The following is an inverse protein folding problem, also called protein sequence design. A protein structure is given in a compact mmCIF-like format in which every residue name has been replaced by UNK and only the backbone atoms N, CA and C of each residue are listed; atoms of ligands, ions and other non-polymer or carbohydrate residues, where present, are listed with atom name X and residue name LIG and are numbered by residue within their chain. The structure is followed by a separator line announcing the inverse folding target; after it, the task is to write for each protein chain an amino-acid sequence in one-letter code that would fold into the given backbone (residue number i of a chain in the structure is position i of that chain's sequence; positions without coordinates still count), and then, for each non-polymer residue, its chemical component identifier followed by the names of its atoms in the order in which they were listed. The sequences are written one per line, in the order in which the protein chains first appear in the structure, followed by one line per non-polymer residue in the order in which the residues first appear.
data_IF_713048250747
#
_entry.id   IF_713048250747
#
_cell.length_a   1.000
_cell.length_b   1.000
_cell.length_c   1.000
_cell.angle_alpha   90.00
_cell.angle_beta   90.00
_cell.angle_gamma   90.00
#
_symmetry.space_group_name_H-M   'P 1'
#
loop_
_entity.id
_entity.type
_entity.pdbx_description
1 polymer ?
#
# COMPACT_ATOMS: atom_id res chain seq x y z
N UNK A 1 -20.14 -16.36 14.23
CA UNK A 1 -21.02 -16.63 13.01
C UNK A 1 -20.69 -18.08 12.10
N UNK A 2 -19.60 -18.40 12.24
CA UNK A 2 -19.31 -20.00 11.13
C UNK A 2 -19.87 -21.07 11.85
N UNK A 3 -19.79 -21.18 13.11
CA UNK A 3 -20.71 -22.29 14.21
C UNK A 3 -22.42 -21.85 13.82
N UNK A 4 -22.52 -20.98 14.04
CA UNK A 4 -23.80 -20.64 13.65
C UNK A 4 -24.77 -20.98 12.96
N UNK A 5 -23.86 -20.29 11.52
CA UNK A 5 -24.65 -20.66 10.23
C UNK A 5 -24.17 -22.40 9.56
N UNK A 6 -23.42 -23.12 10.59
CA UNK A 6 -22.91 -24.42 10.35
C UNK A 6 -22.10 -24.06 8.61
N UNK A 7 -21.36 -23.50 8.50
CA UNK A 7 -20.71 -22.67 7.18
C UNK A 7 -19.77 -24.33 6.92
N UNK A 8 -19.86 -24.22 5.81
CA UNK A 8 -18.94 -25.66 5.06
C UNK A 8 -17.61 -25.21 4.99
N UNK A 9 -16.97 -23.97 4.84
CA UNK A 9 -15.77 -23.45 4.46
C UNK A 9 -16.24 -21.94 5.10
N UNK A 10 -14.54 -21.45 5.34
CA UNK A 10 -14.38 -19.98 5.43
C UNK A 10 -13.56 -19.51 4.11
N UNK A 11 -13.84 -18.34 4.22
CA UNK A 11 -12.84 -17.25 3.60
C UNK A 11 -12.19 -16.44 3.91
N UNK A 12 -11.04 -15.71 4.26
CA UNK A 12 -10.49 -14.82 4.43
C UNK A 12 -10.21 -14.06 3.12
N UNK A 13 -10.03 -12.92 3.10
CA UNK A 13 -9.46 -11.69 2.13
C UNK A 13 -8.58 -10.61 3.22
N UNK A 14 -7.61 -10.23 2.59
CA UNK A 14 -6.29 -9.39 2.90
C UNK A 14 -6.24 -8.88 1.96
N UNK A 15 -6.05 -7.15 2.12
CA UNK A 15 -5.66 -6.27 1.53
C UNK A 15 -4.03 -6.03 1.85
N UNK A 16 -3.58 -5.31 3.22
CA UNK A 16 -2.76 -4.88 3.25
C UNK A 16 -1.75 -6.13 4.06
N UNK A 17 -0.16 -5.75 4.29
CA UNK A 17 0.41 -7.65 4.64
C UNK A 17 0.38 -7.37 6.50
N UNK A 18 -0.13 -6.44 7.23
CA UNK A 18 -0.41 -6.84 8.57
C UNK A 18 -1.56 -8.05 8.30
N UNK A 19 -2.49 -8.18 7.22
CA UNK A 19 -3.71 -8.99 7.34
C UNK A 19 -3.09 -10.85 7.16
N UNK A 20 -1.85 -10.94 6.40
CA UNK A 20 -1.70 -12.17 6.46
C UNK A 20 -1.20 -12.63 8.00
N UNK A 21 -0.57 -11.94 9.09
CA UNK A 21 -0.57 -12.07 10.61
C UNK A 21 -2.08 -12.94 10.87
N UNK A 22 -2.78 -11.64 10.32
CA UNK A 22 -4.58 -12.37 11.00
C UNK A 22 -4.53 -13.24 10.27
N UNK A 23 -4.50 -13.74 9.65
CA UNK A 23 -4.55 -15.21 8.55
C UNK A 23 -3.76 -16.16 9.23
N UNK A 24 -2.88 -16.04 9.59
CA UNK A 24 -1.87 -16.96 10.39
C UNK A 24 -2.94 -17.23 12.13
N UNK A 25 -3.09 -16.34 12.20
CA UNK A 25 -3.89 -16.34 13.71
C UNK A 25 -5.03 -17.01 13.70
N UNK A 26 -6.22 -16.68 12.56
CA UNK A 26 -7.19 -17.43 12.44
C UNK A 26 -6.81 -18.71 12.17
N UNK A 27 -5.83 -19.53 11.71
CA UNK A 27 -5.36 -20.31 10.91
C UNK A 27 -5.43 -21.31 12.41
N UNK A 28 -4.40 -20.93 13.39
CA UNK A 28 -4.11 -21.54 14.47
C UNK A 28 -5.21 -21.14 15.44
N UNK A 29 -6.32 -20.41 15.59
CA UNK A 29 -7.68 -20.40 16.34
C UNK A 29 -8.27 -21.51 15.88
N UNK A 30 -8.49 -21.62 14.50
CA UNK A 30 -9.01 -22.59 13.91
C UNK A 30 -8.56 -24.09 14.40
N UNK A 31 -7.48 -24.42 14.33
CA UNK A 31 -7.00 -25.57 14.85
C UNK A 31 -7.15 -26.46 16.40
N UNK A 32 -6.86 -24.89 17.33
CA UNK A 32 -7.46 -25.31 18.41
C UNK A 32 -9.09 -25.30 18.66
N UNK A 33 -9.52 -25.46 17.97
CA UNK A 33 -10.85 -24.99 18.01
C UNK A 33 -12.10 -26.54 17.85
N UNK A 34 -12.24 -27.33 18.60
CA UNK A 34 -12.53 -28.48 18.07
C UNK A 34 -13.67 -29.14 17.22
N UNK A 35 -14.26 -27.74 16.98
CA UNK A 35 -15.75 -27.67 16.29
C UNK A 35 -15.05 -27.94 14.54
N UNK A 36 -13.94 -26.98 14.43
CA UNK A 36 -13.31 -26.82 13.18
C UNK A 36 -12.31 -27.93 12.50
N UNK A 37 -11.61 -28.26 13.60
CA UNK A 37 -10.75 -29.24 13.80
C UNK A 37 -11.25 -31.22 13.65
N UNK A 38 -12.30 -31.14 14.21
CA UNK A 38 -13.09 -32.26 13.94
C UNK A 38 -13.56 -32.43 11.95
N UNK A 39 -14.70 -31.05 11.75
CA UNK A 39 -14.93 -31.28 10.97
C UNK A 39 -13.89 -31.00 9.23
N UNK A 40 -12.77 -30.77 9.77
CA UNK A 40 -11.55 -30.35 8.71
C UNK A 40 -12.38 -29.53 7.71
N UNK A 41 -12.65 -28.24 8.33
CA UNK A 41 -13.58 -26.88 7.72
C UNK A 41 -12.48 -26.36 6.49
N UNK A 42 -12.83 -26.14 5.11
CA UNK A 42 -11.94 -25.21 4.53
C UNK A 42 -11.66 -24.07 5.35
N UNK A 43 -10.58 -23.97 4.81
CA UNK A 43 -9.55 -22.06 5.36
C UNK A 43 -8.92 -22.06 4.25
N UNK A 44 -10.21 -21.22 3.10
CA UNK A 44 -9.59 -20.12 1.89
C UNK A 44 -8.90 -18.81 2.30
N UNK A 45 -8.02 -18.56 1.59
CA UNK A 45 -6.85 -17.89 1.59
C UNK A 45 -6.82 -16.98 0.36
N UNK A 46 -7.33 -15.57 0.19
CA UNK A 46 -7.22 -14.64 -0.77
C UNK A 46 -6.72 -13.30 -0.47
N UNK A 47 -7.18 -12.43 -1.45
CA UNK A 47 -6.97 -11.07 -1.58
C UNK A 47 -5.46 -10.37 -2.00
N UNK A 48 -5.39 -9.18 -2.42
CA UNK A 48 -4.20 -8.81 -2.74
C UNK A 48 -2.35 -9.25 -2.46
N UNK A 49 -2.54 -8.66 -1.10
CA UNK A 49 -1.17 -9.45 -0.25
C UNK A 49 -0.99 -10.65 -0.28
N UNK A 50 -2.34 -11.88 -0.78
CA UNK A 50 -1.80 -13.18 -0.44
C UNK A 50 -1.14 -14.16 -1.56
N UNK A 51 -0.36 -14.81 -1.08
CA UNK A 51 0.50 -15.50 -2.27
C UNK A 51 -0.05 -17.05 -2.17
N UNK A 52 0.38 -17.93 -2.67
CA UNK A 52 0.27 -19.36 -2.72
C UNK A 52 1.65 -19.67 -2.31
N UNK A 53 2.89 -19.09 -2.27
CA UNK A 53 4.26 -19.14 -1.12
C UNK A 53 3.83 -19.10 0.27
N UNK A 54 3.15 -17.37 0.42
CA UNK A 54 2.99 -17.59 1.89
C UNK A 54 2.02 -18.73 2.67
N UNK A 55 1.02 -18.65 1.89
CA UNK A 55 0.11 -19.80 2.22
C UNK A 55 0.72 -21.09 2.74
N UNK A 56 1.19 -21.95 1.94
CA UNK A 56 2.20 -23.03 1.98
C UNK A 56 3.27 -22.83 3.03
N UNK A 57 3.76 -21.83 3.65
CA UNK A 57 4.70 -21.33 4.40
C UNK A 57 4.42 -21.59 5.22
N UNK A 58 3.61 -20.26 5.87
CA UNK A 58 3.43 -19.34 7.37
C UNK A 58 1.59 -20.00 7.59
N UNK A 59 0.92 -19.75 6.54
CA UNK A 59 -0.46 -20.15 7.51
C UNK A 59 -0.77 -21.38 7.27
N UNK A 60 -0.82 -22.49 6.31
CA UNK A 60 -1.14 -23.83 5.95
C UNK A 60 -0.04 -24.70 7.26
N UNK A 61 1.04 -24.27 7.56
CA UNK A 61 1.45 -25.28 9.09
C UNK A 61 0.79 -25.01 10.53
N UNK A 62 -0.25 -23.94 10.12
CA UNK A 62 -0.79 -23.42 11.44
C UNK A 62 -2.34 -24.52 11.71
N UNK A 63 -2.69 -25.14 11.17
CA UNK A 63 -4.23 -25.55 10.78
C UNK A 63 -3.97 -27.01 10.04
N UNK A 64 -4.24 -28.35 11.00
CA UNK A 64 -4.42 -29.16 10.36
C UNK A 64 -5.31 -29.65 9.62
N UNK A 65 -6.60 -28.73 9.11
CA UNK A 65 -7.27 -28.83 8.31
C UNK A 65 -7.00 -28.53 6.89
N UNK A 66 -7.59 -28.33 5.56
CA UNK A 66 -7.65 -27.88 4.53
C UNK A 66 -7.19 -26.73 4.33
N UNK A 67 -6.54 -25.89 4.00
CA UNK A 67 -6.06 -24.90 3.70
C UNK A 67 -5.54 -24.30 2.27
N UNK A 68 -6.54 -23.35 1.52
CA UNK A 68 -6.01 -23.43 -0.09
C UNK A 68 -6.26 -21.46 -0.63
N UNK A 69 -4.91 -21.55 -0.67
CA UNK A 69 -5.12 -20.27 -1.75
C UNK A 69 -5.70 -20.23 -2.60
N UNK A 70 -6.44 -19.00 -2.95
CA UNK A 70 -7.31 -18.81 -4.13
C UNK A 70 -6.75 -17.55 -4.71
N UNK A 71 -6.53 -17.74 -6.15
CA UNK A 71 -5.67 -16.73 -6.76
C UNK A 71 -6.81 -15.83 -7.21
N UNK A 72 -8.06 -15.73 -7.36
CA UNK A 72 -9.24 -14.22 -7.88
C UNK A 72 -10.20 -15.69 -7.96
N UNK A 73 -11.18 -14.84 -7.99
CA UNK A 73 -12.68 -14.95 -7.67
C UNK A 73 -13.09 -16.40 -8.95
N UNK A 74 -12.90 -16.41 -9.59
CA UNK A 74 -13.56 -17.33 -10.94
C UNK A 74 -12.89 -18.55 -10.55
N UNK A 75 -11.64 -19.09 -9.89
CA UNK A 75 -11.09 -20.03 -8.87
C UNK A 75 -11.75 -20.68 -7.89
N UNK A 76 -12.40 -19.54 -7.34
CA UNK A 76 -12.90 -19.77 -6.07
C UNK A 76 -14.62 -20.68 -6.08
N UNK A 77 -15.32 -21.04 -7.34
CA UNK A 77 -15.54 -21.53 -8.04
C UNK A 77 -15.56 -23.29 -7.88
N UNK A 78 -14.84 -23.46 -9.12
CA UNK A 78 -13.62 -24.71 -8.76
C UNK A 78 -13.02 -25.37 -7.45
N UNK A 79 -12.65 -24.14 -6.82
CA UNK A 79 -12.13 -24.96 -5.65
C UNK A 79 -13.54 -25.20 -4.28
N UNK A 80 -14.23 -24.85 -4.19
CA UNK A 80 -15.51 -24.82 -3.65
C UNK A 80 -15.49 -25.95 -3.97
N UNK A 81 -16.45 -26.25 -5.98
CA UNK A 81 -16.86 -27.61 -6.15
C UNK A 81 -16.23 -29.13 -5.98
N UNK A 82 -14.65 -28.68 -5.80
CA UNK A 82 -14.05 -29.68 -5.38
C UNK A 82 -13.80 -30.00 -3.93
N UNK A 83 -13.95 -29.73 -2.45
CA UNK A 83 -14.28 -29.48 -1.80
C UNK A 83 -15.25 -29.81 -0.95
N UNK A 84 -16.46 -30.03 -2.31
CA UNK A 84 -17.51 -30.26 -1.63
C UNK A 84 -17.55 -31.28 -2.31
N UNK A 85 -17.30 -31.53 -3.40
CA UNK A 85 -17.75 -32.86 -4.22
C UNK A 85 -17.31 -34.27 -4.33
N UNK A 86 -16.99 -35.28 -4.79
CA UNK A 86 -16.66 -36.40 -4.73
C UNK A 86 -15.18 -36.62 -4.89
N UNK A 87 -14.08 -35.60 -5.40
CA UNK A 87 -13.05 -35.06 -5.55
C UNK A 87 -12.28 -34.72 -4.97
N UNK A 88 -13.06 -34.76 -3.70
CA UNK A 88 -12.32 -33.96 -2.27
C UNK A 88 -10.89 -34.54 -1.76
N UNK A 89 -10.99 -35.50 -2.10
CA UNK A 89 -9.54 -36.67 -1.34
C UNK A 89 -8.64 -36.38 -1.90
N UNK A 90 -8.27 -36.60 -3.96
CA UNK A 90 -7.69 -36.43 -4.43
C UNK A 90 -7.34 -34.77 -4.61
N UNK A 91 -8.13 -33.90 -4.81
CA UNK A 91 -7.78 -32.61 -4.49
C UNK A 91 -6.85 -32.06 -3.48
N UNK A 92 -7.68 -32.51 -2.43
CA UNK A 92 -6.25 -32.02 -0.89
C UNK A 92 -5.02 -33.18 -1.25
N UNK A 93 -5.12 -33.77 -1.91
CA UNK A 93 -3.80 -34.43 -2.02
C UNK A 93 -2.76 -33.85 -2.77
N UNK A 94 -3.56 -33.42 -3.98
CA UNK A 94 -2.98 -32.47 -4.84
C UNK A 94 -2.13 -31.38 -4.27
N UNK A 95 -3.13 -30.02 -3.75
CA UNK A 95 -2.51 -29.06 -2.76
C UNK A 95 -1.87 -29.41 -1.51
N UNK A 96 -1.81 -30.83 -0.87
CA UNK A 96 -0.49 -30.61 -0.43
C UNK A 96 1.01 -31.20 -1.02
N UNK A 97 0.96 -32.08 -2.11
CA UNK A 97 1.68 -32.36 -2.70
C UNK A 97 2.15 -31.08 -3.40
N UNK A 98 1.60 -30.07 -3.99
CA UNK A 98 1.54 -28.31 -4.16
C UNK A 98 2.43 -27.65 -2.77
N UNK A 99 1.66 -28.02 -2.13
CA UNK A 99 2.63 -27.10 -1.06
C UNK A 99 3.48 -27.44 -0.68
N UNK A 100 3.94 -28.93 -0.58
CA UNK A 100 5.09 -29.45 0.38
C UNK A 100 6.21 -29.11 -0.98
N UNK A 101 5.77 -29.28 -2.09
CA UNK A 101 7.07 -28.66 -3.10
C UNK A 101 7.47 -27.44 -3.29
N UNK A 102 6.37 -26.55 -2.80
CA UNK A 102 6.49 -24.79 -2.72
C UNK A 102 7.62 -24.88 -1.61
N UNK A 103 7.54 -25.31 -0.30
CA UNK A 103 7.95 -25.29 0.61
C UNK A 103 9.77 -25.90 0.84
N UNK A 104 9.67 -26.88 -0.23
CA UNK A 104 10.85 -27.15 -0.87
C UNK A 104 11.63 -26.42 -1.62
N UNK A 105 11.40 -26.15 -2.48
CA UNK A 105 11.82 -24.70 -3.37
C UNK A 105 12.19 -23.56 -2.63
N UNK A 106 11.46 -23.27 -1.44
CA UNK A 106 10.99 -21.55 -1.05
C UNK A 106 12.55 -21.97 0.32
N UNK A 107 12.53 -23.60 0.88
CA UNK A 107 13.69 -23.52 1.81
C UNK A 107 15.22 -23.44 1.07
N UNK A 108 14.89 -24.15 -0.49
CA UNK A 108 16.27 -23.86 -1.09
C UNK A 108 16.68 -22.91 -1.61
N UNK A 109 15.77 -21.63 -1.84
CA UNK A 109 15.93 -20.36 -2.23
C UNK A 109 17.54 -20.03 -1.36
N UNK A 110 18.48 -19.54 -2.32
CA UNK A 110 19.97 -18.77 -1.72
C UNK A 110 19.54 -17.70 -1.18
N UNK A 111 19.60 -17.35 0.24
CA UNK A 111 18.86 -16.53 0.86
C UNK A 111 20.23 -15.50 0.41
N UNK A 112 19.80 -14.19 -0.31
CA UNK A 112 21.22 -13.42 -0.34
C UNK A 112 21.50 -12.96 0.66
N UNK A 113 23.17 -12.93 0.58
CA UNK A 113 23.99 -12.16 1.75
C UNK A 113 23.19 -11.05 2.01
N UNK A 114 23.30 -10.52 3.44
CA UNK A 114 22.30 -9.40 4.14
C UNK A 114 24.21 -8.93 4.57
N UNK A 115 24.46 -7.38 4.04
CA UNK A 115 25.33 -6.73 5.04
C UNK A 115 24.87 -5.90 6.12
N UNK A 116 25.86 -6.00 7.32
CA UNK A 116 25.51 -5.24 9.01
C UNK A 116 24.75 -4.41 8.17
N UNK A 117 24.21 -3.32 9.07
CA UNK A 117 23.80 -2.16 8.88
C UNK A 117 24.16 -1.21 8.47
N UNK A 118 26.12 -1.03 9.61
CA UNK A 118 26.54 -0.17 9.32
C UNK A 118 27.44 0.02 8.01
N UNK A 119 27.68 -1.30 7.52
CA UNK A 119 28.40 -1.54 6.03
C UNK A 119 27.43 -0.96 5.06
N UNK A 120 25.87 -1.35 5.14
CA UNK A 120 25.00 -0.77 4.14
C UNK A 120 24.63 0.90 4.54
N UNK A 121 24.41 1.73 5.65
CA UNK A 121 24.76 2.91 5.87
C UNK A 121 26.14 3.74 5.25
N UNK A 122 27.27 2.94 5.12
CA UNK A 122 28.63 3.48 4.44
C UNK A 122 28.45 3.43 2.85
N UNK A 123 27.29 2.50 2.52
CA UNK A 123 27.23 2.70 0.84
C UNK A 123 25.86 3.32 0.74
N UNK A 124 25.81 4.13 1.22
CA UNK A 124 24.77 5.82 0.59
C UNK A 124 24.74 6.26 -0.60
N UNK A 125 23.92 6.52 -1.10
CA UNK A 125 23.44 7.08 -2.51
C UNK A 125 24.62 8.50 -2.27
N UNK A 126 25.15 9.07 -3.15
CA UNK A 126 26.06 10.01 -3.35
C UNK A 126 24.83 11.01 -4.12
N UNK A 127 24.20 12.33 -3.14
CA UNK A 127 23.56 13.07 -3.64
C UNK A 127 23.83 14.08 -3.53
N UNK A 128 23.84 15.13 -4.14
CA UNK A 128 24.44 16.95 -4.33
C UNK A 128 23.32 17.47 -3.89
N UNK A 129 22.96 17.98 -2.50
CA UNK A 129 21.90 18.81 -2.28
C UNK A 129 22.39 20.91 -2.37
N UNK A 130 23.31 20.69 -2.85
CA UNK A 130 24.10 22.33 -2.60
C UNK A 130 23.77 22.71 -4.26
N UNK A 131 23.47 22.25 -5.52
CA UNK A 131 23.38 22.50 -6.89
C UNK A 131 22.61 21.62 -7.49
N UNK A 132 21.09 22.25 -7.53
CA UNK A 132 20.54 23.25 -6.82
C UNK A 132 20.49 22.97 -5.16
N UNK A 133 19.64 23.96 -4.78
CA UNK A 133 19.90 23.52 -2.96
C UNK A 133 18.32 23.36 -3.33
N UNK A 134 17.97 22.72 -2.06
CA UNK A 134 16.43 22.25 -2.10
C UNK A 134 15.65 23.54 -2.25
N UNK A 135 14.50 23.57 -2.69
CA UNK A 135 13.67 24.21 -3.00
C UNK A 135 12.30 24.69 -2.02
N UNK A 136 12.74 25.63 -1.43
CA UNK A 136 11.82 25.87 -0.26
C UNK A 136 10.11 26.07 -0.61
N UNK A 137 9.24 25.65 0.13
CA UNK A 137 7.78 25.21 0.33
C UNK A 137 7.28 26.85 0.32
N UNK A 138 6.21 27.18 -0.55
CA UNK A 138 5.63 28.14 -0.87
C UNK A 138 4.53 28.79 0.45
N UNK A 139 3.87 27.33 0.80
CA UNK A 139 3.10 26.75 1.63
C UNK A 139 3.62 25.75 3.04
N UNK A 140 4.40 26.54 3.56
CA UNK A 140 4.39 25.92 5.44
C UNK A 140 3.70 25.96 5.82
N UNK A 141 3.37 24.28 6.64
CA UNK A 141 2.51 24.08 8.05
C UNK A 141 1.40 23.01 7.29
N UNK A 142 0.53 22.86 7.73
CA UNK A 142 -0.60 21.92 7.27
C UNK A 142 -1.52 22.77 6.89
N UNK A 143 -2.67 22.08 6.03
CA UNK A 143 -3.47 22.59 5.19
C UNK A 143 -4.11 21.51 5.00
N UNK A 144 -5.99 21.89 4.89
CA UNK A 144 -7.23 21.32 5.19
C UNK A 144 -7.74 21.47 3.67
N UNK A 145 -8.55 20.92 3.23
CA UNK A 145 -9.23 20.59 1.93
C UNK A 145 -10.51 20.13 2.42
N UNK A 146 -11.33 20.86 2.60
CA UNK A 146 -12.82 20.12 2.79
C UNK A 146 -13.61 19.67 1.29
N UNK A 147 -14.62 19.08 1.29
CA UNK A 147 -15.20 19.11 0.54
C UNK A 147 -14.85 19.29 -1.14
N UNK A 148 -13.31 18.67 -1.64
CA UNK A 148 -13.15 19.15 -2.37
C UNK A 148 -13.70 18.51 -3.86
N UNK A 149 -13.99 19.27 -5.09
CA UNK A 149 -14.68 18.84 -6.28
C UNK A 149 -14.24 17.78 -7.17
N UNK A 150 -15.14 16.98 -6.86
CA UNK A 150 -15.05 15.60 -7.09
C UNK A 150 -15.15 15.30 -8.86
N UNK A 151 -15.36 16.61 -10.12
CA UNK A 151 -15.46 17.16 -10.87
C UNK A 151 -13.79 17.08 -11.21
N UNK A 152 -13.12 18.02 -9.94
CA UNK A 152 -11.77 18.36 -10.39
C UNK A 152 -10.58 16.93 -10.45
N UNK A 153 -10.92 15.97 -9.37
CA UNK A 153 -10.32 15.19 -9.27
C UNK A 153 -10.77 14.12 -10.22
N UNK A 154 -11.88 14.08 -10.49
CA UNK A 154 -12.55 13.14 -11.82
C UNK A 154 -11.54 13.58 -13.04
N UNK A 155 -10.65 14.28 -13.11
CA UNK A 155 -9.75 14.48 -14.40
C UNK A 155 -8.27 13.86 -14.18
N UNK A 156 -7.62 13.38 -12.80
CA UNK A 156 -6.74 12.43 -12.64
C UNK A 156 -7.14 11.23 -12.52
N UNK A 157 -8.42 10.67 -13.01
CA UNK A 157 -8.40 9.15 -12.93
C UNK A 157 -7.42 8.23 -13.76
N UNK A 158 -6.76 7.65 -13.03
CA UNK A 158 -6.08 6.22 -14.17
C UNK A 158 -7.21 5.28 -14.11
N UNK A 159 -7.47 4.97 -15.20
CA UNK A 159 -8.66 3.85 -15.49
C UNK A 159 -8.26 2.49 -15.69
N UNK A 160 -6.55 2.07 -15.48
CA UNK A 160 -6.04 1.26 -15.86
C UNK A 160 -6.69 0.28 -14.76
N UNK A 161 -6.27 0.08 -13.31
CA UNK A 161 -6.62 -0.64 -12.16
C UNK A 161 -8.12 -0.29 -12.08
N UNK A 162 -9.26 0.13 -12.90
CA UNK A 162 -10.48 0.44 -12.23
C UNK A 162 -10.71 -1.10 -13.05
N UNK A 163 -10.21 -1.08 -14.97
CA UNK A 163 -10.77 -2.71 -15.70
C UNK A 163 -10.09 -3.91 -14.64
N UNK A 164 -9.06 -3.62 -13.88
CA UNK A 164 -7.76 -4.73 -13.17
C UNK A 164 -9.47 -5.26 -12.71
N UNK A 165 -10.35 -4.11 -11.27
CA UNK A 165 -11.05 -4.86 -10.78
C UNK A 165 -12.07 -5.63 -11.57
N UNK A 166 -12.48 -5.34 -12.77
CA UNK A 166 -13.49 -6.05 -13.46
C UNK A 166 -12.82 -7.29 -14.14
N UNK A 167 -11.90 -7.86 -13.70
CA UNK A 167 -10.24 -9.00 -14.67
C UNK A 167 -10.64 -8.77 -15.92
N UNK A 168 -10.21 -7.34 -16.51
CA UNK A 168 -10.09 -7.27 -17.60
C UNK A 168 -8.61 -6.84 -18.07
N UNK A 169 -8.28 -7.69 -18.44
CA UNK A 169 -6.50 -7.55 -18.98
C UNK A 169 -6.38 -6.90 -19.98
N UNK A 170 -5.69 -5.47 -19.87
CA UNK A 170 -5.19 -4.91 -20.95
C UNK A 170 -4.71 -3.22 -20.29
N UNK A 171 -3.68 -3.20 -21.17
CA UNK A 171 -3.85 -1.25 -20.76
C UNK A 171 -5.31 -0.78 -21.10
N UNK A 172 -4.90 1.22 -20.44
CA UNK A 172 -6.40 1.61 -20.53
C UNK A 172 -5.01 2.89 -21.78
N UNK A 173 -5.33 3.09 -22.60
CA UNK A 173 -7.33 3.18 -23.84
C UNK A 173 -6.85 1.72 -24.23
N UNK A 174 -5.73 1.49 -24.67
CA UNK A 174 -5.88 -0.03 -26.03
C UNK A 174 -6.70 -1.05 -25.28
N UNK A 175 -7.24 -1.46 -24.38
CA UNK A 175 -8.14 -2.17 -23.53
C UNK A 175 -9.30 -2.06 -24.48
N UNK A 176 -9.83 -0.74 -24.90
CA UNK A 176 -11.30 -0.50 -25.56
C UNK A 176 -11.35 -1.27 -26.91
N UNK A 177 -10.01 -1.14 -27.63
CA UNK A 177 -9.91 -1.95 -29.08
C UNK A 177 -9.49 -3.26 -28.94
N UNK A 178 -9.38 -3.99 -27.83
CA UNK A 178 -8.95 -5.40 -27.68
C UNK A 178 -10.30 -6.52 -28.52
N UNK A 179 -9.46 -7.08 -29.20
CA UNK A 179 -10.52 -7.92 -30.09
C UNK A 179 -11.23 -8.64 -29.24
N UNK A 180 -10.92 -9.44 -28.11
CA UNK A 180 -11.39 -10.55 -27.12
C UNK A 180 -12.50 -9.80 -26.41
N UNK A 181 -12.16 -8.80 -25.37
CA UNK A 181 -12.11 -8.36 -24.38
C UNK A 181 -12.78 -6.63 -24.61
N UNK A 182 -12.48 -6.22 -26.04
CA UNK A 182 -12.88 -4.94 -25.86
C UNK A 182 -14.54 -4.41 -25.63
N UNK A 183 -14.79 -5.20 -26.39
CA UNK A 183 -16.77 -5.10 -26.26
C UNK A 183 -17.27 -5.17 -24.70
N UNK A 184 -16.56 -5.85 -24.23
CA UNK A 184 -16.74 -5.98 -22.36
C UNK A 184 -16.29 -4.87 -21.63
N UNK A 185 -15.41 -3.92 -22.18
CA UNK A 185 -14.26 -3.18 -21.91
C UNK A 185 -14.75 -1.96 -22.20
N UNK A 186 -15.51 -1.83 -23.37
CA UNK A 186 -16.23 -0.31 -23.66
C UNK A 186 -17.76 0.04 -22.63
N UNK A 187 -18.31 -1.34 -22.53
CA UNK A 187 -19.65 -1.77 -21.41
C UNK A 187 -19.31 -1.10 -20.27
N UNK A 188 -18.52 -1.84 -19.40
CA UNK A 188 -17.79 -1.58 -18.35
C UNK A 188 -17.72 -0.04 -18.26
N UNK A 189 -16.25 0.10 -18.96
CA UNK A 189 -16.21 1.92 -18.70
C UNK A 189 -17.47 2.63 -19.22
N UNK A 190 -18.65 2.70 -20.05
CA UNK A 190 -18.97 3.43 -20.52
C UNK A 190 -20.39 3.67 -18.83
N UNK A 191 -20.67 2.26 -18.50
CA UNK A 191 -21.03 2.23 -17.02
C UNK A 191 -20.78 2.61 -15.70
N UNK A 192 -19.10 2.63 -15.88
CA UNK A 192 -18.40 3.81 -14.76
C UNK A 192 -18.57 4.64 -15.06
N UNK A 193 -18.29 5.13 -16.43
CA UNK A 193 -18.10 6.89 -16.75
C UNK A 193 -20.03 7.38 -15.92
N UNK A 194 -20.84 6.47 -16.22
CA UNK A 194 -22.33 6.68 -16.35
C UNK A 194 -22.48 6.71 -14.55
N UNK A 195 -21.64 6.03 -13.55
CA UNK A 195 -21.81 5.81 -12.61
C UNK A 195 -20.72 6.87 -11.58
N UNK A 196 -19.76 7.26 -12.06
CA UNK A 196 -18.60 8.79 -11.42
C UNK A 196 -19.88 10.32 -11.69
N UNK A 197 -20.83 10.09 -13.13
CA UNK A 197 -21.19 11.38 -13.40
C UNK A 197 -22.85 11.31 -12.60
N UNK A 198 -23.38 10.10 -11.47
CA UNK A 198 -24.41 10.03 -10.56
C UNK A 198 -23.96 10.18 -9.51
N UNK A 199 -22.73 10.25 -8.81
CA UNK A 199 -21.87 10.52 -7.73
C UNK A 199 -21.43 11.70 -7.79
N UNK A 200 -21.12 12.55 -8.89
CA UNK A 200 -20.71 13.68 -8.94
C UNK A 200 -21.96 14.66 -8.69
N UNK A 201 -22.72 14.17 -9.92
CA UNK A 201 -24.09 15.37 -9.72
C UNK A 201 -24.56 15.08 -8.83
N UNK A 202 -24.97 13.65 -8.04
CA UNK A 202 -25.64 13.66 -7.10
C UNK A 202 -24.97 13.23 -5.39
N UNK A 203 -23.65 14.22 -5.14
CA UNK A 203 -23.11 14.20 -4.59
C UNK A 203 -22.99 13.26 -3.61
N UNK A 204 -22.75 11.65 -3.89
CA UNK A 204 -23.40 10.99 -3.49
C UNK A 204 -21.72 10.99 -2.09
N UNK A 205 -20.60 11.12 -2.76
CA UNK A 205 -19.75 11.03 -1.64
C UNK A 205 -18.91 12.24 -1.81
N UNK A 206 -18.34 12.42 -0.28
CA UNK A 206 -17.50 13.76 -0.01
C UNK A 206 -15.70 13.43 -0.09
N UNK A 207 -15.16 13.87 -0.53
CA UNK A 207 -13.90 14.20 -0.63
C UNK A 207 -12.95 14.82 -0.23
N UNK A 208 -11.93 15.06 0.99
CA UNK A 208 -11.29 15.57 1.86
C UNK A 208 -9.89 15.36 2.18
N UNK A 209 -9.21 16.12 2.40
CA UNK A 209 -7.80 16.25 2.36
C UNK A 209 -7.16 17.28 3.11
N UNK A 210 -5.83 16.47 3.54
CA UNK A 210 -4.96 17.34 4.48
C UNK A 210 -3.64 17.28 4.07
N UNK A 211 -2.89 18.04 3.43
CA UNK A 211 -1.48 18.10 3.65
C UNK A 211 -0.74 18.84 4.85
N UNK A 212 0.91 18.76 4.85
CA UNK A 212 1.84 19.76 5.31
C UNK A 212 3.41 19.40 4.69
N UNK A 213 3.74 20.54 4.45
CA UNK A 213 4.51 21.11 3.95
C UNK A 213 5.78 21.41 5.54
N UNK A 214 6.87 20.89 5.76
CA UNK A 214 7.50 21.16 6.97
C UNK A 214 8.99 21.33 6.84
N UNK A 215 9.98 22.08 7.18
CA UNK A 215 11.10 21.84 7.34
C UNK A 215 11.81 20.17 7.93
N UNK A 216 12.74 20.06 6.83
CA UNK A 216 13.19 18.68 7.38
C UNK A 216 14.51 18.11 7.26
N UNK A 217 15.19 17.12 7.90
CA UNK A 217 16.43 16.85 7.54
C UNK A 217 16.17 15.70 8.21
N UNK A 218 17.75 14.78 7.12
CA UNK A 218 18.13 13.33 7.47
C UNK A 218 18.67 13.18 8.80
N UNK A 219 18.53 12.70 9.65
CA UNK A 219 19.21 11.76 10.73
C UNK A 219 19.19 10.47 10.90
N UNK A 220 20.72 10.27 10.42
CA UNK A 220 20.94 8.77 10.07
C UNK A 220 20.10 8.11 8.62
N UNK A 221 18.77 7.00 9.12
CA UNK A 221 18.05 6.69 7.98
C UNK A 221 16.84 6.91 8.00
N UNK A 222 16.68 8.19 9.18
CA UNK A 222 15.24 8.75 9.82
C UNK A 222 15.49 10.42 8.40
N UNK A 223 13.64 10.53 8.77
CA UNK A 223 13.20 12.08 8.46
C UNK A 223 12.99 12.88 9.73
N UNK A 224 13.41 14.15 10.15
CA UNK A 224 13.24 14.47 11.09
C UNK A 224 12.37 15.84 10.60
N UNK A 225 11.16 16.19 11.24
CA UNK A 225 10.43 16.79 10.43
C UNK A 225 10.34 17.83 11.55
N UNK A 226 10.53 19.26 11.29
CA UNK A 226 10.49 20.21 12.62
C UNK A 226 9.27 21.06 12.20
N UNK A 227 8.62 21.82 13.53
CA UNK A 227 7.48 23.04 13.99
C UNK A 227 7.92 23.72 13.11
N UNK A 228 8.79 24.25 12.89
CA UNK A 228 9.24 25.53 12.21
C UNK A 228 10.96 25.79 11.64
N UNK A 229 10.85 27.06 10.89
CA UNK A 229 12.31 27.10 10.52
C UNK A 229 14.09 26.83 11.15
N UNK A 230 13.20 27.27 12.68
CA UNK A 230 14.62 26.82 13.62
C UNK A 230 14.69 25.93 13.46
N UNK A 231 14.42 24.49 13.51
CA UNK A 231 14.34 23.41 13.54
C UNK A 231 15.05 22.95 14.46
N UNK A 232 14.64 23.65 16.04
CA UNK A 232 14.74 23.11 17.18
C UNK A 232 13.97 22.25 17.90
N UNK A 233 12.61 22.38 17.50
CA UNK A 233 12.25 21.61 18.12
C UNK A 233 11.39 20.39 17.07
N UNK A 234 11.33 19.11 16.72
CA UNK A 234 10.96 18.15 16.20
C UNK A 234 9.10 17.47 16.17
N UNK A 235 8.46 18.01 15.23
CA UNK A 235 7.55 17.67 15.48
C UNK A 235 6.92 16.08 15.36
N UNK A 236 7.74 15.36 14.02
CA UNK A 236 7.67 14.11 14.25
C UNK A 236 8.74 13.40 13.29
N UNK A 237 9.36 12.02 13.96
CA UNK A 237 10.25 11.59 13.12
C UNK A 237 9.72 10.31 11.96
N UNK A 238 9.71 10.12 11.06
CA UNK A 238 9.93 9.17 9.99
C UNK A 238 10.92 8.38 9.68
N UNK A 239 10.95 7.19 10.35
CA UNK A 239 11.81 6.20 10.75
C UNK A 239 11.81 5.70 9.70
N UNK A 240 13.10 5.29 9.32
CA UNK A 240 13.07 4.97 7.16
C UNK A 240 13.85 3.50 7.78
N UNK A 241 13.88 2.83 6.78
CA UNK A 241 14.67 1.51 6.54
C UNK A 241 14.92 1.49 5.51
N UNK A 242 16.42 1.02 5.62
CA UNK A 242 17.75 0.58 4.57
C UNK A 242 17.83 -0.69 3.78
N UNK A 243 17.85 -0.84 3.00
CA UNK A 243 18.59 -1.93 1.78
C UNK A 243 19.31 -2.69 2.63
N UNK A 244 19.53 -3.91 3.12
CA UNK A 244 20.52 -4.88 3.38
C UNK A 244 21.18 -5.50 2.89
N UNK A 245 20.40 -5.84 1.66
CA UNK A 245 20.90 -7.13 0.91
C UNK A 245 22.05 -6.52 0.31
N UNK A 246 23.18 -7.14 -0.14
CA UNK A 246 24.54 -7.21 -0.74
C UNK A 246 24.61 -6.63 -1.83
N UNK A 247 25.07 -5.76 -2.45
CA UNK A 247 25.01 -4.94 -3.71
C UNK A 247 26.11 -5.11 -4.34
N UNK A 248 25.69 -5.51 -5.98
CA UNK A 248 26.44 -5.94 -6.58
C UNK A 248 26.82 -4.43 -7.60
N UNK A 249 27.92 -4.58 -8.57
CA UNK A 249 28.29 -3.67 -9.26
C UNK A 249 27.65 -3.26 -10.23
N UNK A 250 27.04 -2.19 -10.88
CA UNK A 250 26.42 -1.54 -12.45
C UNK A 250 27.19 -2.05 -13.73
N UNK A 251 26.48 -2.10 -14.67
CA UNK A 251 27.39 -2.17 -15.86
C UNK A 251 28.19 -0.90 -16.27
N UNK A 252 28.47 0.05 -15.66
CA UNK A 252 29.30 1.32 -15.74
C UNK A 252 30.71 0.93 -14.15
N UNK A 253 30.92 -0.08 -13.50
CA UNK A 253 31.43 -0.38 -12.40
C UNK A 253 31.72 0.44 -11.47
N UNK A 254 30.12 0.93 -10.83
CA UNK A 254 29.92 1.50 -9.45
C UNK A 254 29.03 0.36 -8.75
N UNK A 255 29.78 0.33 -7.25
CA UNK A 255 28.49 0.11 -6.47
C UNK A 255 27.30 0.32 -6.19
N UNK A 256 26.35 -0.73 -6.55
CA UNK A 256 24.95 0.35 -5.89
C UNK A 256 24.77 0.67 -5.11
N UNK A 257 23.71 1.77 -4.64
CA UNK A 257 24.28 2.05 -3.17
C UNK A 257 22.96 1.30 -2.72
N UNK A 258 22.94 1.15 -1.01
CA UNK A 258 22.23 0.68 -0.43
C UNK A 258 21.25 1.94 0.27
N UNK A 259 20.21 1.67 -0.91
CA UNK A 259 18.97 2.88 -0.17
C UNK A 259 18.22 2.83 1.06
N UNK A 260 18.09 4.20 1.33
CA UNK A 260 16.76 4.45 2.44
C UNK A 260 16.18 5.96 1.65
N UNK A 261 15.04 6.21 1.78
CA UNK A 261 14.03 7.16 1.79
C UNK A 261 14.43 8.34 1.79
N UNK A 262 15.63 8.14 3.33
CA UNK A 262 15.83 9.39 4.01
C UNK A 262 16.84 10.28 3.47
N UNK A 263 17.62 9.13 2.32
CA UNK A 263 18.95 9.66 1.68
C UNK A 263 18.28 10.51 0.75
N UNK A 264 17.36 11.25 0.37
CA UNK A 264 16.64 12.33 -0.71
C UNK A 264 15.92 13.91 0.35
N UNK A 265 16.86 13.78 1.28
CA UNK A 265 16.63 14.68 2.09
C UNK A 265 17.56 14.89 2.76
N UNK A 266 18.08 16.31 2.69
CA UNK A 266 19.44 17.24 3.31
C UNK A 266 20.03 16.39 4.53
N UNK A 267 21.47 15.93 5.02
CA UNK A 267 21.34 15.63 5.66
C UNK A 267 21.62 16.73 6.81
N UNK A 268 20.76 16.63 8.45
CA UNK A 268 21.02 17.58 9.30
C UNK A 268 22.53 18.66 9.44
N UNK A 269 23.41 17.39 9.68
CA UNK A 269 24.91 17.89 9.62
C UNK A 269 25.16 18.88 8.29
N UNK A 270 24.82 18.85 7.12
CA UNK A 270 24.84 19.46 6.48
C UNK A 270 24.81 20.93 6.20
N UNK A 271 24.05 20.97 7.32
CA UNK A 271 23.28 22.56 7.40
C UNK A 271 22.53 23.03 6.32
N UNK A 272 21.79 22.11 5.16
CA UNK A 272 21.18 22.67 4.53
C UNK A 272 20.10 22.77 4.51
N UNK A 273 18.99 23.38 4.94
CA UNK A 273 17.93 23.85 4.96
C UNK A 273 16.81 23.03 3.06
N UNK A 274 16.68 21.75 4.24
CA UNK A 274 15.62 21.02 3.47
C UNK A 274 13.93 20.98 3.62
N UNK A 275 13.43 20.16 3.33
CA UNK A 275 12.03 19.88 3.33
C UNK A 275 11.36 18.69 3.38
N UNK A 276 10.08 18.11 3.71
CA UNK A 276 9.44 16.94 3.17
C UNK A 276 7.63 17.30 3.58
N UNK A 277 6.90 16.52 2.76
CA UNK A 277 5.99 16.65 3.11
C UNK A 277 4.96 15.54 3.48
N UNK A 278 3.90 15.57 3.73
CA UNK A 278 2.88 14.24 4.04
C UNK A 278 1.90 14.42 3.73
N UNK A 279 0.48 13.60 3.82
CA UNK A 279 -1.08 14.01 3.23
C UNK A 279 -1.78 12.78 3.60
N UNK A 280 -2.69 12.96 3.89
CA UNK A 280 -4.37 12.66 3.71
C UNK A 280 -5.13 12.94 2.88
N UNK A 281 -5.47 11.59 1.87
CA UNK A 281 -6.99 12.18 1.35
C UNK A 281 -8.10 11.08 1.35
N UNK A 282 -8.99 11.20 0.94
CA UNK A 282 -10.10 10.59 1.37
C UNK A 282 -11.44 11.02 0.16
N UNK A 283 -11.67 10.16 -0.78
CA UNK A 283 -13.12 9.93 -1.20
C UNK A 283 -14.42 9.46 -1.24
N UNK A 284 -14.11 8.49 0.33
CA UNK A 284 -15.05 7.83 0.50
C UNK A 284 -16.20 7.95 1.38
N UNK A 285 -15.96 9.68 2.21
CA UNK A 285 -16.58 9.98 2.81
C UNK A 285 -18.67 9.44 2.53
N UNK A 286 -19.44 8.80 3.10
CA UNK A 286 -20.57 9.29 2.79
C UNK A 286 -20.58 7.59 2.09
N UNK A 287 -19.37 6.96 1.67
CA UNK A 287 -20.37 5.60 0.89
C UNK A 287 -20.81 4.48 1.58
N UNK A 288 -21.18 4.38 2.55
CA UNK A 288 -21.49 3.20 3.49
C UNK A 288 -23.08 3.26 3.08
N UNK A 289 -23.97 4.71 2.89
CA UNK A 289 -24.97 4.88 2.80
C UNK A 289 -25.44 4.24 1.39
N UNK A 290 -24.45 4.88 0.34
CA UNK A 290 -25.08 4.36 -1.18
C UNK A 290 -24.79 2.91 -1.45
N UNK A 291 -23.72 2.51 -0.69
CA UNK A 291 -23.62 0.80 -0.57
C UNK A 291 -24.68 -0.34 0.14
N UNK A 292 -25.30 0.48 1.12
CA UNK A 292 -26.34 -0.13 1.81
C UNK A 292 -27.65 0.31 0.95
N UNK A 293 -28.03 1.04 -0.18
CA UNK A 293 -28.99 1.01 -0.93
C UNK A 293 -28.58 0.21 -2.14
N UNK A 294 -27.78 0.26 -2.27
CA UNK A 294 -27.26 -1.11 -3.42
C UNK A 294 -27.22 -2.69 -3.01
N UNK A 295 -27.18 -2.60 -1.89
CA UNK A 295 -26.78 -4.12 -1.02
C UNK A 295 -29.01 -4.59 -1.05
N UNK A 296 -29.50 -3.50 -0.12
CA UNK A 296 -30.70 -3.70 -0.06
C UNK A 296 -31.73 -4.02 -1.30
N UNK A 297 -31.27 -3.36 -2.46
CA UNK A 297 -31.61 -3.53 -3.89
C UNK A 297 -31.20 -4.98 -4.43
N UNK A 298 -29.96 -5.52 -3.97
CA UNK A 298 -29.43 -7.21 -4.19
C UNK A 298 -28.88 -6.47 -6.04
N UNK A 299 -28.63 -4.95 -5.85
CA UNK A 299 -27.50 -4.93 -7.01
C UNK A 299 -26.18 -4.62 -6.37
N UNK A 300 -25.29 -6.06 -6.55
CA UNK A 300 -24.09 -6.15 -6.49
C UNK A 300 -23.47 -5.22 -7.64
N UNK A 301 -24.31 -5.56 -8.54
CA UNK A 301 -22.85 -5.57 -10.43
C UNK A 301 -22.72 -3.16 -9.48
N UNK A 302 -23.96 -3.24 -9.18
CA UNK A 302 -23.53 -1.27 -9.08
C UNK A 302 -22.99 -1.11 -7.80
N UNK A 303 -22.97 -1.79 -6.88
CA UNK A 303 -22.05 -1.72 -5.38
C UNK A 303 -20.53 -1.94 -5.66
N UNK A 304 -20.26 -3.09 -6.77
CA UNK A 304 -19.05 -2.93 -7.27
C UNK A 304 -18.38 -2.10 -8.02
N UNK A 305 -19.19 -1.51 -9.14
CA UNK A 305 -19.11 -0.53 -10.00
C UNK A 305 -19.07 0.98 -8.91
N UNK A 306 -19.72 1.54 -7.46
CA UNK A 306 -19.55 2.33 -6.91
C UNK A 306 -18.10 2.14 -6.15
N UNK A 307 -18.08 1.55 -5.63
CA UNK A 307 -16.86 1.32 -5.00
C UNK A 307 -15.64 1.28 -5.78
N UNK A 308 -15.78 0.65 -6.95
CA UNK A 308 -14.18 1.05 -7.92
C UNK A 308 -14.01 2.75 -7.80
N UNK A 309 -14.75 2.76 -8.14
CA UNK A 309 -15.11 4.57 -8.80
C UNK A 309 -14.73 4.68 -7.67
N UNK A 310 -15.11 4.89 -6.41
CA UNK A 310 -14.56 5.53 -5.12
C UNK A 310 -13.53 5.53 -4.54
N UNK A 311 -12.82 4.17 -4.62
CA UNK A 311 -11.15 3.84 -4.85
C UNK A 311 -10.75 4.54 -5.93
N UNK A 312 -11.02 4.59 -7.45
CA UNK A 312 -10.37 5.57 -8.39
C UNK A 312 -10.76 7.11 -8.35
N UNK A 313 -11.48 7.51 -7.49
CA UNK A 313 -11.56 8.84 -7.25
C UNK A 313 -10.45 9.13 -5.50
N UNK A 314 -10.00 8.12 -5.05
CA UNK A 314 -9.44 8.36 -3.48
C UNK A 314 -7.62 8.16 -4.38
N UNK A 315 -7.45 7.59 -5.31
CA UNK A 315 -6.13 7.77 -6.01
C UNK A 315 -5.82 9.30 -7.02
N UNK A 316 -6.98 9.12 -7.75
CA UNK A 316 -6.96 9.95 -8.53
C UNK A 316 -6.79 11.52 -7.50
N UNK A 317 -7.39 11.96 -6.63
CA UNK A 317 -7.18 12.76 -5.45
C UNK A 317 -5.78 12.94 -4.37
N UNK A 318 -5.11 11.91 -4.55
CA UNK A 318 -3.41 11.71 -4.03
C UNK A 318 -2.90 12.43 -5.25
N UNK A 319 -3.24 11.84 -6.99
CA UNK A 319 -2.57 12.51 -7.48
C UNK A 319 -2.70 14.22 -8.00
N UNK A 320 -3.68 14.22 -7.77
CA UNK A 320 -4.16 15.77 -7.93
C UNK A 320 -3.69 16.57 -6.98
N UNK A 321 -3.93 16.17 -5.40
CA UNK A 321 -2.73 16.63 -4.47
C UNK A 321 -1.37 16.73 -4.69
N UNK A 322 -0.98 15.98 -4.93
CA UNK A 322 0.50 15.48 -5.42
C UNK A 322 0.99 16.82 -6.59
N UNK A 323 -0.04 17.23 -7.56
CA UNK A 323 0.62 17.94 -8.64
C UNK A 323 0.56 19.41 -8.38
N UNK A 324 -0.65 19.95 -7.21
CA UNK A 324 -0.98 21.01 -6.41
C UNK A 324 0.36 21.63 -5.32
N UNK A 325 0.70 20.22 -4.92
CA UNK A 325 2.32 20.51 -4.05
C UNK A 325 3.45 20.53 -4.74
N UNK A 326 3.36 20.16 -6.26
CA UNK A 326 4.66 20.62 -7.07
C UNK A 326 4.52 21.33 -7.52
N UNK A 327 3.11 22.20 -8.13
CA UNK A 327 3.54 23.41 -8.88
C UNK A 327 3.05 24.79 -8.11
N UNK A 328 2.07 24.36 -6.93
CA UNK A 328 1.46 25.91 -6.51
C UNK A 328 1.82 25.69 -4.45
N UNK A 329 1.90 24.48 -3.87
CA UNK A 329 2.54 24.39 -2.25
C UNK A 329 3.55 24.41 -2.27
N UNK A 330 4.20 23.48 -2.49
CA UNK A 330 5.85 23.50 -2.33
C UNK A 330 6.39 24.19 -3.58
N UNK A 331 5.90 24.13 -5.25
CA UNK A 331 6.59 25.03 -6.25
C UNK A 331 7.53 24.46 -6.73
N UNK A 332 8.31 23.59 -6.72
CA UNK A 332 9.70 23.10 -7.49
C UNK A 332 9.28 22.63 -8.88
N UNK A 333 8.19 22.36 -9.22
CA UNK A 333 7.40 22.43 -10.59
C UNK A 333 6.65 23.45 -11.29
N UNK A 334 6.78 24.39 -10.56
CA UNK A 334 5.64 25.46 -10.83
C UNK A 334 5.49 25.66 -12.52
N UNK A 335 6.25 24.82 -13.14
CA UNK A 335 6.27 24.84 -14.77
C UNK A 335 5.84 23.81 -15.49
N UNK A 336 5.67 22.99 -14.54
CA UNK A 336 4.73 21.60 -14.90
C UNK A 336 3.34 21.47 -16.10
N UNK A 337 3.44 20.88 -16.81
CA UNK A 337 2.23 21.46 -18.00
C UNK A 337 2.12 19.96 -18.38
N UNK A 338 2.10 18.62 -17.52
CA UNK A 338 1.94 17.49 -17.99
C UNK A 338 0.58 17.26 -18.36
N UNK A 339 0.29 15.92 -18.90
CA UNK A 339 -0.83 15.46 -19.60
C UNK A 339 -1.23 14.22 -18.05
N UNK A 340 -2.25 13.84 -18.17
CA UNK A 340 -2.94 12.94 -16.99
C UNK A 340 -2.05 11.24 -17.80
N UNK A 341 -1.81 10.96 -18.69
CA UNK A 341 -1.00 9.77 -19.13
C UNK A 341 0.31 10.26 -18.60
N UNK A 342 0.89 11.52 -18.57
CA UNK A 342 2.41 11.07 -18.07
C UNK A 342 2.36 11.62 -16.24
N UNK A 343 1.29 11.83 -16.19
CA UNK A 343 1.40 11.93 -14.06
C UNK A 343 0.93 10.61 -14.03
N UNK A 344 0.31 9.59 -14.69
CA UNK A 344 0.32 8.23 -14.45
C UNK A 344 1.84 7.54 -14.27
N UNK A 345 2.60 8.01 -15.65
CA UNK A 345 3.90 7.30 -15.86
C UNK A 345 5.27 8.27 -14.94
N UNK A 346 4.67 9.04 -14.16
CA UNK A 346 5.21 9.80 -13.14
C UNK A 346 6.19 10.13 -13.74
N UNK A 347 6.35 11.21 -15.04
CA UNK A 347 7.37 11.99 -15.58
C UNK A 347 7.52 13.82 -14.77
N UNK A 348 7.29 13.48 -13.11
CA UNK A 348 7.65 14.97 -13.00
C UNK A 348 8.40 14.49 -11.53
N UNK A 349 9.11 15.42 -11.38
CA UNK A 349 10.20 16.02 -10.14
C UNK A 349 9.87 14.84 -8.73
N UNK A 350 10.30 14.65 -7.91
CA UNK A 350 10.04 13.87 -6.66
C UNK A 350 8.80 12.96 -6.84
N UNK A 351 8.81 12.27 -5.37
CA UNK A 351 8.09 11.30 -5.20
C UNK A 351 7.36 11.17 -3.83
N UNK A 352 6.12 10.12 -4.09
CA UNK A 352 4.85 10.18 -3.28
C UNK A 352 4.94 8.75 -2.14
N UNK A 353 5.59 8.45 -1.30
CA UNK A 353 5.77 7.37 -0.88
C UNK A 353 4.71 7.07 0.35
N UNK A 354 4.33 5.89 0.05
CA UNK A 354 2.76 5.29 0.78
C UNK A 354 2.96 4.53 1.54
N UNK A 355 3.07 4.50 3.01
CA UNK A 355 3.65 3.48 3.97
C UNK A 355 2.41 1.82 3.73
N UNK A 356 3.25 0.70 3.74
CA UNK A 356 2.94 -0.40 3.34
C UNK A 356 3.29 -0.54 1.73
N UNK A 357 4.08 0.16 1.10
CA UNK A 357 4.57 -0.12 -0.34
C UNK A 357 5.97 -0.50 0.07
N UNK A 358 6.36 -1.18 -0.78
CA UNK A 358 7.97 -1.79 -0.87
C UNK A 358 8.70 -0.67 -0.43
N UNK A 359 8.64 0.58 -0.66
CA UNK A 359 10.10 1.86 -0.05
C UNK A 359 9.54 1.61 1.15
N UNK A 360 8.12 1.53 1.58
CA UNK A 360 8.41 1.89 3.02
C UNK A 360 7.35 0.99 3.76
N UNK A 361 7.84 -0.37 4.05
CA UNK A 361 6.88 -1.34 4.16
C UNK A 361 6.12 -1.50 5.55
N UNK A 362 6.99 -0.33 6.38
CA UNK A 362 6.21 -0.26 7.84
C UNK A 362 4.94 0.70 7.80
N UNK A 363 3.82 0.15 8.05
CA UNK A 363 2.30 0.66 8.10
C UNK A 363 2.13 1.24 9.31
N UNK A 364 2.91 1.57 10.40
CA UNK A 364 2.57 2.26 11.40
C UNK A 364 3.52 3.54 11.28
N UNK A 365 4.14 3.90 10.42
CA UNK A 365 4.38 5.10 10.04
C UNK A 365 3.08 6.39 9.88
N UNK A 366 1.93 5.49 9.70
CA UNK A 366 0.72 6.06 9.59
C UNK A 366 -0.10 6.90 10.83
N UNK A 367 0.72 6.00 12.19
CA UNK A 367 0.06 6.41 13.10
C UNK A 367 0.69 7.99 13.58
N UNK A 368 2.14 8.05 13.13
CA UNK A 368 2.41 9.50 13.38
C UNK A 368 2.12 10.26 12.26
N UNK A 369 1.62 10.26 11.24
CA UNK A 369 1.56 10.78 10.03
C UNK A 369 -0.31 11.29 10.23
N UNK A 370 -0.76 10.88 10.67
CA UNK A 370 -2.72 10.83 10.66
C UNK A 370 -2.71 11.64 12.31
N UNK A 371 -1.98 11.29 12.83
CA UNK A 371 -1.47 12.56 14.35
C UNK A 371 -1.08 14.04 13.79
N UNK A 372 0.11 13.94 13.60
CA UNK A 372 0.46 15.24 12.79
C UNK A 372 -0.45 16.09 11.70
N UNK A 373 -1.02 15.16 11.22
CA UNK A 373 -2.06 16.14 10.01
C UNK A 373 -3.34 16.05 10.51
N UNK A 374 -4.01 15.44 11.87
CA UNK A 374 -5.11 15.28 12.58
C UNK A 374 -6.15 15.39 11.33
N UNK A 375 -6.19 14.24 11.20
CA UNK A 375 -7.01 13.43 9.96
C UNK A 375 -8.37 13.51 10.39
N UNK A 376 -8.70 12.97 11.52
CA UNK A 376 -9.97 13.34 12.00
C UNK A 376 -10.56 14.27 11.91
N UNK A 377 -9.94 15.46 11.57
CA UNK A 377 -10.80 16.46 11.31
C UNK A 377 -11.66 16.49 9.52
N UNK A 378 -10.76 15.73 8.85
CA UNK A 378 -11.13 15.60 7.84
C UNK A 378 -12.24 13.90 7.46
N UNK A 379 -12.38 13.86 8.33
CA UNK A 379 -13.22 12.28 8.72
C UNK A 379 -12.62 10.73 8.60
N UNK A 380 -11.16 10.53 8.58
CA UNK A 380 -10.23 9.94 7.98
C UNK A 380 -9.57 9.55 9.95
N UNK A 381 -9.56 7.95 9.95
CA UNK A 381 -9.15 6.95 11.01
C UNK A 381 -8.45 5.95 10.38
N UNK A 382 -7.54 5.21 11.54
CA UNK A 382 -6.71 4.52 11.20
C UNK A 382 -7.65 2.98 12.18
N UNK A 383 -7.71 1.40 11.68
CA UNK A 383 -7.83 0.30 12.30
C UNK A 383 -6.32 -0.05 13.29
N UNK A 384 -6.76 -0.77 13.59
CA UNK A 384 -5.58 -1.64 14.72
C UNK A 384 -4.74 -2.11 13.79
N UNK A 385 -4.86 -3.06 12.45
CA UNK A 385 -4.28 -2.94 11.93
C UNK A 385 -3.64 -2.34 10.72
N UNK A 386 -3.60 -1.01 11.34
CA UNK A 386 -3.51 0.11 10.04
C UNK A 386 -4.10 0.60 9.47
N UNK A 387 -5.00 -0.02 8.51
CA UNK A 387 -5.69 0.25 7.67
C UNK A 387 -6.27 1.76 7.70
N UNK A 388 -6.96 2.53 7.16
CA UNK A 388 -7.23 3.42 6.72
C UNK A 388 -8.95 3.60 6.49
N UNK A 389 -9.31 4.49 7.04
CA UNK A 389 -11.47 4.21 7.09
C UNK A 389 -11.59 6.07 6.77
N UNK A 390 -12.13 6.13 5.81
CA UNK A 390 -13.00 5.37 4.90
C UNK A 390 -11.81 4.41 3.93
N UNK A 391 -12.84 3.18 3.57
CA UNK A 391 -11.59 2.33 2.84
C UNK A 391 -10.70 3.16 1.42
N UNK A 392 -11.80 3.80 0.65
CA UNK A 392 -11.29 4.40 -0.40
C UNK A 392 -10.03 5.84 0.09
N UNK A 393 -9.05 5.79 0.76
CA UNK A 393 -8.33 6.47 1.32
C UNK A 393 -6.76 6.48 0.75
N UNK A 394 -5.99 7.38 0.82
CA UNK A 394 -4.65 7.05 0.29
C UNK A 394 -3.84 8.49 1.17
N UNK A 395 -2.50 7.57 2.04
CA UNK A 395 -2.16 8.79 2.70
C UNK A 395 -0.33 8.56 2.53
N UNK A 396 0.56 9.14 2.35
CA UNK A 396 1.81 9.31 2.51
C UNK A 396 2.78 10.04 2.31
N UNK A 397 3.96 10.35 2.71
CA UNK A 397 5.06 11.46 2.26
C UNK A 397 5.03 11.91 1.29
N UNK A 398 5.68 13.19 1.17
CA UNK A 398 6.45 13.69 -0.21
C UNK A 398 7.94 14.33 -0.05
N UNK A 399 8.89 13.54 -1.16
CA UNK A 399 9.96 14.01 -1.25
C UNK A 399 10.24 14.89 -2.79
N UNK A 400 10.66 15.41 -2.47
CA UNK A 400 11.09 16.72 -3.59
C UNK A 400 12.32 16.86 -4.95
N UNK A 401 13.41 15.86 -3.94
CA UNK A 401 14.76 15.37 -4.63
C UNK A 401 14.68 14.74 -5.74
N UNK A 402 15.37 15.76 -6.86
CA UNK A 402 14.62 15.30 -8.44
C UNK A 402 15.65 13.63 -8.56
N UNK A 403 16.50 13.22 -7.22
CA UNK A 403 16.77 11.47 -8.04
C UNK A 403 16.26 10.66 -6.98
N UNK A 404 15.27 11.45 -6.38
CA UNK A 404 14.22 10.50 -5.36
C UNK A 404 13.53 9.33 -6.76
N UNK A 405 13.73 8.26 -5.92
CA UNK A 405 13.04 6.89 -6.78
C UNK A 405 12.23 6.03 -6.03
N UNK A 406 11.50 5.50 -6.63
CA UNK A 406 10.63 4.01 -5.66
C UNK A 406 12.19 3.14 -5.80
N UNK A 407 11.96 1.91 -4.54
CA UNK A 407 12.78 0.79 -4.91
C UNK A 407 12.24 0.07 -3.62
N UNK A 408 12.72 -1.17 -3.66
CA UNK A 408 12.04 -2.31 -2.28
C UNK A 408 12.97 -2.26 -1.40
N UNK A 409 12.79 -1.65 -0.69
CA UNK A 409 13.88 -2.27 0.98
C UNK A 409 13.99 -3.68 1.40
N UNK A 410 13.26 -4.09 0.58
CA UNK A 410 13.69 -5.78 0.41
C UNK A 410 13.93 -6.61 1.88
N UNK A 411 14.88 -7.38 1.75
CA UNK A 411 15.01 -8.04 3.46
C UNK A 411 15.97 -7.43 4.42
N UNK A 412 15.88 -7.13 5.51
CA UNK A 412 16.46 -6.58 6.68
C UNK A 412 16.99 -7.62 7.58
N UNK A 413 18.45 -7.42 8.30
CA UNK A 413 18.27 -8.03 8.95
C UNK A 413 18.21 -7.52 10.52
N UNK A 414 18.57 -8.53 11.39
CA UNK A 414 18.00 -8.35 13.32
C UNK A 414 18.84 -6.99 13.53
N UNK A 415 19.82 -6.96 13.14
CA UNK A 415 20.74 -5.76 13.36
C UNK A 415 20.11 -4.47 13.20
N UNK A 416 19.34 -4.20 12.18
CA UNK A 416 18.76 -2.89 11.62
C UNK A 416 17.15 -3.32 12.26
N UNK A 417 16.00 -4.53 12.92
CA UNK A 417 15.17 -4.47 13.89
C UNK A 417 15.34 -3.73 14.90
N UNK A 418 16.28 -4.19 15.56
CA UNK A 418 17.06 -3.92 16.66
C UNK A 418 17.46 -1.80 17.26
N UNK A 419 18.43 -1.69 15.69
CA UNK A 419 18.77 -0.50 16.06
C UNK A 419 17.20 0.66 15.51
N UNK A 420 16.32 0.11 14.84
CA UNK A 420 14.95 0.65 14.73
C UNK A 420 14.27 0.36 16.04
N UNK A 421 14.20 -0.40 16.29
CA UNK A 421 13.40 -0.49 18.03
C UNK A 421 13.92 0.71 19.19
N UNK A 422 15.19 0.35 18.93
CA UNK A 422 16.08 1.35 19.74
C UNK A 422 15.63 3.12 19.68
N UNK A 423 15.85 3.28 18.26
CA UNK A 423 15.53 4.36 17.74
C UNK A 423 14.43 5.12 17.96
N UNK A 424 12.95 4.36 17.94
CA UNK A 424 11.63 4.01 18.14
C UNK A 424 11.02 4.27 19.83
N UNK A 425 12.05 3.84 20.64
CA UNK A 425 11.45 3.33 21.65
C UNK A 425 10.03 2.18 21.72
N UNK A 426 10.28 1.61 20.89
CA UNK A 426 9.45 0.34 20.37
C UNK A 426 9.99 -0.81 21.14
N UNK A 427 9.01 -1.42 21.08
CA UNK A 427 9.51 -3.28 21.77
C UNK A 427 9.76 -3.76 20.42
N UNK A 428 10.93 -4.71 20.53
CA UNK A 428 11.65 -5.10 18.77
C UNK A 428 10.59 -6.18 18.80
N UNK A 429 9.99 -7.07 19.43
CA UNK A 429 8.80 -8.39 19.38
C UNK A 429 7.77 -7.56 18.48
N UNK A 430 7.19 -6.35 18.94
CA UNK A 430 6.36 -5.89 18.12
C UNK A 430 6.64 -5.26 16.53
N UNK A 431 7.80 -4.56 16.99
CA UNK A 431 8.42 -4.46 15.49
C UNK A 431 8.83 -5.54 14.88
N UNK A 432 9.26 -6.62 15.30
CA UNK A 432 9.46 -7.92 14.00
C UNK A 432 7.85 -8.50 13.65
N UNK A 433 7.07 -8.03 14.90
CA UNK A 433 5.71 -8.80 14.28
C UNK A 433 5.00 -8.25 12.85
N UNK A 434 5.21 -6.87 12.98
CA UNK A 434 4.88 -5.58 11.82
C UNK A 434 5.84 -5.39 10.80
N UNK A 435 6.72 -5.49 10.80
CA UNK A 435 7.84 -5.80 9.56
C UNK A 435 8.11 -7.33 9.15
N UNK A 436 7.51 -8.10 9.73
CA UNK A 436 7.36 -9.61 9.44
C UNK A 436 7.64 -9.65 7.79
N UNK A 437 7.30 -9.30 7.06
CA UNK A 437 7.01 -9.52 5.15
C UNK A 437 8.80 -9.67 4.85
N UNK A 438 9.02 -8.20 5.55
CA UNK A 438 10.53 -7.79 4.86
C UNK A 438 11.78 -8.49 6.01
N UNK A 439 11.40 -9.10 7.47
CA UNK A 439 12.47 -9.93 8.02
C UNK A 439 13.15 -10.94 7.04
N UNK A 440 14.50 -11.43 7.10
CA UNK A 440 15.08 -12.04 6.34
C UNK A 440 16.05 -13.55 7.15
#
# INVERSE_FOLDING_TARGET
KAKEVNADMVGLSGLITPSLEEMQYVAGEMDKDEYFRSRQTPLLIGGATCSRVHTAVKIAPQYNGPVIYVPDASRSVGVAQNLLGENRAAYLAEVATDYEHVRQLHAKRKKQPLWPIEKARANLPQLDFANPPPVPPRALGRRVFKNFDLAEIAQYIDWGPFFQTWDLAGPFPAILDDEIVGEEARKVFADGQAMLKKIIEGRWLTANGVMGLFPANRVGDDIQFYTDETRTQVLMTWYGLRQQTEKQVDAEGQLRPSRCLADFVAPRESGIADYAGMFAVTAGIGSEKKEKEFLDALDDYSNIMFKGIADRLAEAFAECLHHRVRTDLWGYGAGEALTNDELIAEKYQGIRPAPGYPACPDHTAKIDLFKTLQTDEIGMALTDSMAMYPASSVSGFYLAHPQATYFSVGTIGDDQVQDMAQRRGMDVEELRRRLAPSLG
#
